data_IF_563002750650
#
_entry.id   IF_563002750650
#
_cell.length_a   1.000
_cell.length_b   1.000
_cell.length_c   1.000
_cell.angle_alpha   90.00
_cell.angle_beta   90.00
_cell.angle_gamma   90.00
#
_symmetry.space_group_name_H-M   'P 1'
#
loop_
_entity.id
_entity.type
_entity.pdbx_description
1 polymer ?
#
# COMPACT_ATOMS: atom_id res chain seq x y z
N UNK A 1 51.93 9.69 60.74
CA UNK A 1 51.47 10.68 61.42
C UNK A 1 50.13 10.09 61.45
N UNK A 2 49.44 9.75 62.70
CA UNK A 2 49.20 10.51 64.21
C UNK A 2 47.66 11.61 63.93
N UNK A 3 46.72 11.47 64.05
CA UNK A 3 46.07 10.68 65.17
C UNK A 3 44.81 10.51 65.36
N UNK A 4 44.41 9.22 66.31
CA UNK A 4 43.58 9.34 67.50
C UNK A 4 41.75 9.57 67.14
N UNK A 5 40.90 8.87 67.41
CA UNK A 5 40.39 7.95 68.60
C UNK A 5 39.58 9.06 69.17
N UNK A 6 38.00 8.58 69.40
CA UNK A 6 37.19 9.41 69.81
C UNK A 6 35.96 7.86 70.29
N UNK A 7 35.41 7.58 71.12
CA UNK A 7 34.51 6.47 71.78
C UNK A 7 33.43 7.18 72.42
N UNK A 8 31.98 6.83 72.28
CA UNK A 8 31.13 6.36 73.33
C UNK A 8 29.39 6.44 72.80
N UNK A 9 28.65 5.31 73.27
CA UNK A 9 27.38 5.00 73.81
C UNK A 9 25.94 5.60 73.41
N UNK A 10 25.58 5.11 73.25
CA UNK A 10 23.74 5.00 73.79
C UNK A 10 22.91 6.20 74.17
N UNK A 11 22.11 6.63 73.54
CA UNK A 11 20.55 6.66 73.76
C UNK A 11 19.54 6.58 73.10
N UNK A 12 18.95 6.20 73.48
CA UNK A 12 16.99 5.97 72.83
C UNK A 12 16.59 7.43 72.84
N UNK A 13 15.66 7.68 71.84
CA UNK A 13 14.73 8.54 71.98
C UNK A 13 13.77 8.53 70.66
N UNK A 14 12.47 7.85 71.30
CA UNK A 14 11.09 7.44 70.16
C UNK A 14 10.99 9.26 70.32
N UNK A 15 10.29 9.28 68.73
CA UNK A 15 10.19 10.40 68.76
C UNK A 15 8.44 10.06 67.40
N UNK A 16 7.33 10.25 68.01
CA UNK A 16 6.30 9.80 66.99
C UNK A 16 6.54 11.21 66.06
N UNK A 17 6.32 11.16 64.70
CA UNK A 17 5.72 12.32 63.79
C UNK A 17 4.95 11.67 62.93
N UNK A 18 3.79 12.15 62.59
CA UNK A 18 2.27 11.99 61.76
C UNK A 18 3.07 11.02 60.62
N UNK A 19 1.42 11.13 59.60
CA UNK A 19 1.32 10.27 58.86
C UNK A 19 1.06 11.47 57.48
N UNK A 20 2.34 11.31 56.71
CA UNK A 20 2.70 12.20 55.48
C UNK A 20 1.58 11.36 54.73
N UNK A 21 0.45 12.72 54.10
CA UNK A 21 -0.58 12.55 53.63
C UNK A 21 0.29 12.83 51.72
N UNK A 22 0.39 12.37 51.06
CA UNK A 22 1.23 11.92 50.22
C UNK A 22 0.81 11.22 49.19
N UNK A 23 0.33 9.84 49.32
CA UNK A 23 0.49 8.55 48.75
C UNK A 23 -0.74 7.81 47.80
N UNK A 24 -2.12 8.93 47.85
CA UNK A 24 -3.06 8.49 47.47
C UNK A 24 -3.53 8.77 46.19
N UNK A 25 -2.98 10.15 45.91
CA UNK A 25 -3.33 10.99 44.89
C UNK A 25 -2.36 10.51 43.29
N UNK A 26 -1.08 10.28 43.76
CA UNK A 26 -0.72 9.86 42.53
C UNK A 26 -0.49 8.22 42.22
N UNK A 27 -0.32 7.45 43.10
CA UNK A 27 -1.30 6.12 42.68
C UNK A 27 -2.49 5.85 41.74
N UNK A 28 -3.06 6.64 42.00
CA UNK A 28 -4.48 7.22 41.43
C UNK A 28 -4.70 7.43 39.78
N UNK A 29 -3.76 8.91 39.75
CA UNK A 29 -3.38 9.22 38.72
C UNK A 29 -2.50 7.93 37.55
N UNK A 30 -1.43 7.60 38.08
CA UNK A 30 -1.06 6.42 37.53
C UNK A 30 -1.70 5.10 37.09
N UNK A 31 -2.96 5.09 37.52
CA UNK A 31 -3.77 3.55 37.99
C UNK A 31 -4.66 4.45 36.67
N UNK A 32 -5.19 5.46 36.32
CA UNK A 32 -6.20 6.32 35.28
C UNK A 32 -5.48 6.26 34.26
N UNK A 33 -3.89 6.75 34.08
CA UNK A 33 -2.91 6.60 32.98
C UNK A 33 -2.48 5.54 32.30
N UNK A 34 -2.63 4.48 33.23
CA UNK A 34 -2.47 2.73 32.50
C UNK A 34 -3.64 2.25 32.05
N UNK A 35 -4.84 2.80 32.66
CA UNK A 35 -6.75 2.41 32.18
C UNK A 35 -6.67 2.61 30.73
N UNK A 36 -6.56 4.04 30.90
CA UNK A 36 -6.34 5.00 29.29
C UNK A 36 -5.40 4.62 28.46
N UNK A 37 -3.71 3.76 28.20
CA UNK A 37 -3.16 3.67 27.54
C UNK A 37 -3.41 2.30 27.32
N UNK A 38 -3.92 1.41 28.00
CA UNK A 38 -4.80 -0.28 27.75
C UNK A 38 -5.93 0.18 26.92
N UNK A 39 -6.83 0.97 27.19
CA UNK A 39 -7.22 1.46 26.19
C UNK A 39 -7.28 1.57 24.55
N UNK A 40 -6.81 2.44 24.68
CA UNK A 40 -6.25 2.92 23.57
C UNK A 40 -5.78 2.31 22.76
N UNK A 41 -4.67 1.63 23.21
CA UNK A 41 -3.81 0.07 22.87
C UNK A 41 -5.05 -1.00 22.05
N UNK A 42 -6.00 -1.20 22.76
CA UNK A 42 -7.03 -2.28 22.91
C UNK A 42 -7.84 -1.25 21.33
N UNK A 43 -8.19 0.08 21.56
CA UNK A 43 -8.75 0.15 20.33
C UNK A 43 -7.92 0.61 19.24
N UNK A 44 -6.76 0.53 19.54
CA UNK A 44 -5.82 1.08 18.39
C UNK A 44 -5.45 -1.02 17.67
N UNK A 45 -5.31 -1.94 18.00
CA UNK A 45 -5.72 -3.11 17.46
C UNK A 45 -6.98 -3.67 17.38
N UNK A 46 -8.03 -2.91 17.81
CA UNK A 46 -9.06 -3.73 16.52
C UNK A 46 -9.04 -2.66 15.82
N UNK A 47 -9.20 -1.76 15.41
CA UNK A 47 -9.36 -1.09 14.64
C UNK A 47 -7.91 -1.25 13.07
N UNK A 48 -6.92 -1.99 13.73
CA UNK A 48 -5.49 -2.73 13.02
C UNK A 48 -6.47 -4.01 11.68
N UNK A 49 -6.79 -4.70 12.76
CA UNK A 49 -7.80 -5.86 12.74
C UNK A 49 -9.24 -6.00 12.00
N UNK A 50 -9.68 -4.44 11.66
CA UNK A 50 -11.00 -3.87 11.17
C UNK A 50 -10.39 -3.78 9.80
N UNK A 51 -9.06 -3.26 9.80
CA UNK A 51 -8.22 -2.47 8.37
C UNK A 51 -8.04 -3.93 7.40
N UNK A 52 -7.38 -4.54 8.45
CA UNK A 52 -6.58 -5.84 7.81
C UNK A 52 -7.72 -6.82 7.17
N UNK A 53 -9.11 -7.18 7.53
CA UNK A 53 -9.81 -7.73 7.28
C UNK A 53 -10.63 -7.13 6.18
N UNK A 54 -10.92 -5.94 6.11
CA UNK A 54 -11.42 -5.21 5.08
C UNK A 54 -10.53 -4.94 4.00
N UNK A 55 -9.24 -4.86 4.07
CA UNK A 55 -8.45 -5.35 2.73
C UNK A 55 -8.62 -6.47 2.22
N UNK A 56 -8.08 -7.22 3.44
CA UNK A 56 -8.56 -8.39 2.72
C UNK A 56 -9.24 -9.20 2.22
N UNK A 57 -10.97 -8.63 2.46
CA UNK A 57 -12.07 -8.87 1.84
C UNK A 57 -12.26 -8.07 0.46
N UNK A 58 -11.53 -6.75 0.15
CA UNK A 58 -11.96 -6.11 -0.81
C UNK A 58 -10.92 -6.93 -1.90
N UNK A 59 -9.89 -7.61 -1.44
CA UNK A 59 -8.45 -8.45 -2.18
C UNK A 59 -8.98 -10.10 -2.75
N UNK A 60 -10.13 -10.54 -1.41
CA UNK A 60 -10.94 -11.74 -2.04
C UNK A 60 -12.02 -11.20 -3.15
N UNK A 61 -12.74 -9.87 -2.95
CA UNK A 61 -13.27 -9.60 -4.01
C UNK A 61 -13.19 -9.41 -5.55
N UNK A 62 -12.20 -9.16 -5.49
CA UNK A 62 -11.13 -8.57 -6.62
C UNK A 62 -11.11 -10.29 -7.66
N UNK A 63 -11.78 -11.55 -7.43
CA UNK A 63 -11.55 -12.66 -7.88
C UNK A 63 -12.88 -13.10 -8.50
N UNK A 64 -14.30 -12.05 -8.95
CA UNK A 64 -15.32 -12.46 -9.84
C UNK A 64 -15.08 -11.36 -10.42
N UNK A 65 -13.97 -11.39 -11.77
CA UNK A 65 -14.03 -10.63 -12.77
C UNK A 65 -15.21 -11.25 -13.81
N UNK A 66 -15.67 -10.18 -14.52
CA UNK A 66 -16.83 -9.88 -15.15
C UNK A 66 -16.34 -10.77 -16.44
N UNK A 67 -15.57 -10.43 -16.66
CA UNK A 67 -14.34 -11.62 -17.87
C UNK A 67 -14.53 -12.77 -17.71
N UNK A 68 -14.71 -13.64 -18.19
CA UNK A 68 -14.57 -14.98 -18.70
C UNK A 68 -12.87 -15.47 -19.47
N UNK A 69 -12.70 -14.70 -20.46
CA UNK A 69 -11.65 -14.68 -21.02
C UNK A 69 -10.38 -13.49 -20.86
N UNK A 70 -9.71 -13.65 -20.22
CA UNK A 70 -9.10 -12.27 -19.80
C UNK A 70 -8.23 -11.91 -21.48
N UNK A 71 -8.02 -12.71 -22.76
CA UNK A 71 -7.38 -12.05 -23.81
C UNK A 71 -7.98 -11.72 -24.65
N UNK A 72 -9.32 -11.72 -24.38
CA UNK A 72 -10.31 -10.76 -25.13
C UNK A 72 -10.40 -9.18 -24.57
N UNK A 73 -10.22 -9.40 -23.32
CA UNK A 73 -9.53 -7.70 -22.33
C UNK A 73 -8.87 -7.09 -23.16
N UNK A 74 -7.64 -7.97 -23.11
CA UNK A 74 -6.17 -7.48 -23.83
C UNK A 74 -6.67 -6.73 -25.25
N UNK A 75 -7.23 -8.00 -25.88
CA UNK A 75 -7.25 -7.18 -26.97
C UNK A 75 -8.39 -6.23 -27.50
N UNK A 76 -9.13 -5.93 -26.64
CA UNK A 76 -9.75 -4.88 -26.48
C UNK A 76 -8.92 -3.36 -26.13
N UNK A 77 -8.53 -3.73 -25.02
CA UNK A 77 -7.26 -2.57 -24.85
C UNK A 77 -6.24 -2.60 -26.02
N UNK A 78 -5.39 -3.66 -26.44
CA UNK A 78 -4.76 -3.96 -28.02
C UNK A 78 -5.25 -2.71 -29.06
N UNK A 79 -6.67 -3.20 -29.72
CA UNK A 79 -7.51 -2.48 -30.45
C UNK A 79 -7.29 -0.70 -29.97
N UNK A 80 -8.02 -0.74 -29.22
CA UNK A 80 -8.27 0.51 -28.51
C UNK A 80 -6.79 1.71 -28.74
N UNK A 81 -5.88 0.81 -27.92
CA UNK A 81 -4.19 1.30 -27.93
C UNK A 81 -4.28 1.69 -29.43
N UNK A 82 -3.95 1.21 -30.34
CA UNK A 82 -4.16 1.09 -31.51
C UNK A 82 -4.69 2.12 -32.66
N UNK A 83 -5.76 2.59 -32.61
CA UNK A 83 -6.68 3.45 -32.57
C UNK A 83 -6.66 4.86 -32.27
N UNK A 84 -6.04 4.94 -31.03
CA UNK A 84 -5.65 6.16 -30.43
C UNK A 84 -3.92 6.31 -31.02
N UNK A 85 -3.29 5.75 -31.11
CA UNK A 85 -2.07 5.44 -31.76
C UNK A 85 -1.83 5.95 -33.42
N UNK A 86 -3.06 5.78 -33.48
CA UNK A 86 -3.69 6.08 -35.29
C UNK A 86 -3.83 7.92 -35.18
N UNK A 87 -4.38 7.75 -34.39
CA UNK A 87 -5.10 9.21 -34.26
C UNK A 87 -4.61 10.45 -33.82
N UNK A 88 -3.75 9.96 -32.68
CA UNK A 88 -2.57 11.19 -31.91
C UNK A 88 -1.69 10.98 -32.09
N UNK A 89 -1.19 9.99 -32.60
CA UNK A 89 0.10 9.96 -33.55
C UNK A 89 0.90 9.51 -32.01
N UNK A 90 2.70 9.62 -32.02
CA UNK A 90 3.83 9.43 -30.95
C UNK A 90 3.58 10.91 -31.06
N UNK A 91 4.63 11.31 -30.10
CA UNK A 91 4.75 13.13 -29.95
C UNK A 91 4.19 13.61 -28.88
N UNK A 92 3.69 13.05 -27.77
CA UNK A 92 2.39 13.42 -26.48
C UNK A 92 2.99 13.07 -25.30
N UNK A 93 2.65 13.54 -24.06
CA UNK A 93 3.02 12.89 -22.59
C UNK A 93 2.05 12.04 -22.80
N UNK A 94 2.41 11.01 -21.61
CA UNK A 94 2.13 9.92 -21.20
C UNK A 94 0.80 10.07 -20.50
N UNK A 95 0.63 10.66 -20.02
CA UNK A 95 -0.98 11.40 -19.05
C UNK A 95 -1.94 11.56 -20.24
N UNK A 96 -1.64 12.52 -21.72
CA UNK A 96 -2.65 12.34 -22.76
C UNK A 96 -3.09 10.80 -23.26
N UNK A 97 -2.00 9.73 -23.18
CA UNK A 97 -2.00 8.86 -23.99
C UNK A 97 -3.08 7.93 -22.51
N UNK A 98 -2.85 8.17 -21.14
CA UNK A 98 -3.58 7.83 -20.23
C UNK A 98 -5.55 7.82 -20.64
N UNK A 99 -5.32 9.31 -20.73
CA UNK A 99 -6.74 9.93 -20.86
C UNK A 99 -7.28 9.55 -21.52
N UNK A 100 -6.64 9.41 -22.90
CA UNK A 100 -7.24 9.10 -23.81
C UNK A 100 -8.27 7.48 -23.90
N UNK A 101 -6.96 6.76 -23.63
CA UNK A 101 -7.45 5.24 -23.52
C UNK A 101 -8.47 4.63 -21.85
N UNK A 102 -8.15 5.45 -21.21
CA UNK A 102 -9.14 5.61 -20.24
C UNK A 102 -10.90 5.94 -20.87
N UNK A 103 -10.71 7.43 -21.24
CA UNK A 103 -12.14 7.74 -21.96
C UNK A 103 -12.34 6.76 -23.13
N UNK A 104 -12.10 6.30 -23.96
CA UNK A 104 -12.23 5.79 -24.68
C UNK A 104 -12.80 4.15 -24.36
N UNK A 105 -12.07 3.29 -23.36
CA UNK A 105 -12.31 1.68 -22.44
C UNK A 105 -14.04 2.05 -22.32
N UNK A 106 -13.75 3.32 -21.05
CA UNK A 106 -14.93 3.58 -20.67
C UNK A 106 -16.29 4.02 -21.58
N UNK A 107 -15.89 5.10 -22.48
CA UNK A 107 -17.02 4.75 -23.64
C UNK A 107 -17.74 3.77 -24.02
N UNK A 108 -17.01 2.72 -24.06
CA UNK A 108 -17.12 1.02 -24.63
C UNK A 108 -17.90 -0.14 -23.45
N UNK A 109 -18.12 0.70 -22.05
CA UNK A 109 -18.77 0.58 -21.14
C UNK A 109 -17.98 -0.66 -20.29
N UNK A 110 -16.55 -0.10 -20.30
CA UNK A 110 -15.75 -1.03 -19.73
C UNK A 110 -15.22 -0.04 -18.01
N UNK A 111 -15.49 -0.65 -16.68
CA UNK A 111 -14.66 -0.31 -15.83
C UNK A 111 -13.18 0.46 -15.51
N UNK A 112 -12.68 1.24 -15.89
CA UNK A 112 -11.66 1.89 -15.38
C UNK A 112 -11.10 2.67 -14.34
N UNK A 113 -10.22 2.25 -14.00
CA UNK A 113 -9.60 3.03 -12.73
C UNK A 113 -7.92 3.90 -13.37
N UNK A 114 -8.32 5.25 -13.46
CA UNK A 114 -6.86 5.68 -13.67
C UNK A 114 -5.73 5.88 -12.05
N UNK A 115 -4.86 5.51 -12.19
CA UNK A 115 -3.70 5.73 -10.79
C UNK A 115 -3.96 4.85 -9.72
N UNK A 116 -4.10 3.66 -9.99
CA UNK A 116 -4.69 2.70 -9.17
C UNK A 116 -3.74 2.73 -8.02
N UNK A 117 -3.81 2.82 -6.73
CA UNK A 117 -2.67 2.29 -5.92
C UNK A 117 -2.63 0.54 -5.78
N UNK A 118 -1.66 0.50 -5.52
CA UNK A 118 -0.70 -0.83 -5.61
C UNK A 118 -0.23 -1.03 -4.17
N UNK A 119 -1.00 -1.58 -2.77
CA UNK A 119 -0.21 -1.54 -1.68
C UNK A 119 0.84 -2.74 -1.88
N UNK A 120 1.97 -2.51 -0.82
CA UNK A 120 3.78 -2.85 -1.05
C UNK A 120 3.45 -3.53 0.42
N UNK A 121 3.43 -4.82 0.66
CA UNK A 121 3.62 -6.00 1.68
C UNK A 121 4.83 -6.37 1.76
N UNK A 122 5.66 -6.36 3.29
CA UNK A 122 6.61 -7.16 3.57
C UNK A 122 5.88 -8.47 4.19
N UNK A 123 6.44 -9.47 4.25
CA UNK A 123 6.92 -10.70 4.70
C UNK A 123 5.37 -11.37 5.82
N UNK A 124 5.66 -10.30 7.10
CA UNK A 124 4.81 -10.09 8.09
C UNK A 124 3.49 -9.05 7.79
N UNK A 125 3.18 -9.16 6.35
CA UNK A 125 2.07 -8.09 6.06
C UNK A 125 2.23 -6.43 6.60
N UNK A 126 3.34 -6.21 6.53
CA UNK A 126 3.62 -4.43 6.85
C UNK A 126 3.24 -4.17 5.52
N UNK A 127 2.51 -2.49 5.71
CA UNK A 127 2.95 -1.88 4.63
C UNK A 127 4.14 -1.22 4.02
N UNK A 128 5.09 -1.46 3.31
CA UNK A 128 6.11 -0.82 2.94
C UNK A 128 5.82 0.23 2.08
N UNK A 129 4.73 0.39 1.42
CA UNK A 129 4.69 1.64 0.10
C UNK A 129 3.45 1.41 -0.56
N UNK A 130 3.67 2.24 -1.28
CA UNK A 130 2.58 1.92 -2.63
C UNK A 130 3.64 2.21 -4.02
N UNK A 131 2.61 1.22 -4.83
CA UNK A 131 2.36 1.74 -6.62
C UNK A 131 1.33 2.37 -7.04
N UNK A 132 1.86 3.15 -7.63
CA UNK A 132 0.56 3.73 -8.75
C UNK A 132 0.87 2.95 -9.77
N UNK A 133 -0.08 2.06 -10.49
CA UNK A 133 -0.29 1.26 -12.16
C UNK A 133 -1.05 2.89 -12.85
N UNK A 134 -0.73 3.17 -14.33
CA UNK A 134 -1.54 3.75 -15.20
C UNK A 134 -3.35 4.03 -14.94
N UNK A 135 -3.12 2.13 -15.08
CA UNK A 135 -4.48 2.06 -15.45
C UNK A 135 -4.79 0.44 -14.52
N UNK A 136 -6.52 0.36 -14.15
CA UNK A 136 -6.51 -1.08 -13.58
C UNK A 136 -8.43 -1.20 -14.59
N UNK A 137 -8.07 -2.15 -15.70
CA UNK A 137 -8.99 -2.27 -16.05
C UNK A 137 -10.16 -3.58 -15.60
N UNK A 138 -10.83 -3.26 -15.41
CA UNK A 138 -11.89 -4.68 -15.11
C UNK A 138 -11.77 -4.92 -13.32
N UNK A 139 -10.89 -4.16 -12.81
CA UNK A 139 -10.44 -4.77 -11.30
C UNK A 139 -9.67 -6.77 -11.48
N UNK A 140 -9.07 -6.61 -13.30
CA UNK A 140 -8.36 -7.93 -13.66
C UNK A 140 -7.09 -7.93 -13.99
N UNK A 141 -7.52 -6.33 -14.96
CA UNK A 141 -5.78 -6.04 -16.18
C UNK A 141 -5.32 -4.74 -15.21
N UNK A 142 -4.28 -4.93 -14.91
CA UNK A 142 -3.20 -4.19 -14.94
C UNK A 142 -2.54 -3.11 -16.58
N UNK A 143 -2.55 -2.01 -16.54
CA UNK A 143 -2.03 -1.51 -17.83
C UNK A 143 -0.95 -0.43 -17.18
N UNK A 144 0.13 -0.54 -17.89
CA UNK A 144 1.51 0.65 -17.87
C UNK A 144 1.43 1.48 -18.99
N UNK A 145 1.50 2.78 -19.38
CA UNK A 145 1.93 3.47 -20.57
C UNK A 145 3.27 4.19 -20.50
N UNK A 146 3.55 3.74 -21.52
CA UNK A 146 4.87 4.82 -21.81
C UNK A 146 4.91 5.57 -22.87
N UNK A 147 5.53 6.66 -23.22
CA UNK A 147 5.79 7.58 -23.66
C UNK A 147 7.26 8.06 -24.45
N UNK A 148 8.04 6.68 -24.74
CA UNK A 148 9.12 7.14 -24.60
C UNK A 148 9.84 6.50 -26.35
N UNK A 149 11.00 6.58 -26.75
CA UNK A 149 11.13 6.24 -28.14
C UNK A 149 11.40 4.51 -28.02
N UNK A 150 11.95 3.67 -26.50
CA UNK A 150 12.54 2.73 -26.24
C UNK A 150 12.10 2.31 -25.26
N UNK A 151 11.75 1.04 -25.18
CA UNK A 151 11.03 0.38 -23.93
C UNK A 151 12.33 0.32 -23.28
N UNK A 152 12.26 0.02 -21.70
CA UNK A 152 13.94 -0.50 -21.24
C UNK A 152 13.49 -1.34 -20.08
N UNK A 153 14.28 -2.19 -19.46
CA UNK A 153 14.04 -3.22 -18.73
C UNK A 153 13.53 -2.72 -17.39
N UNK A 154 13.65 -1.55 -17.14
CA UNK A 154 12.73 -0.72 -15.98
C UNK A 154 11.71 -0.81 -16.10
N UNK A 155 10.81 -0.38 -17.14
CA UNK A 155 9.82 -0.31 -17.94
C UNK A 155 8.98 -2.14 -17.64
N UNK A 156 9.90 -3.13 -17.51
CA UNK A 156 9.51 -4.36 -17.87
C UNK A 156 9.29 -4.49 -15.85
N UNK A 157 10.40 -4.09 -15.13
CA UNK A 157 11.06 -4.67 -14.17
C UNK A 157 9.31 -4.05 -13.12
N UNK A 158 9.18 -2.58 -13.74
CA UNK A 158 7.71 -1.66 -12.92
C UNK A 158 6.71 -2.61 -12.77
N UNK A 159 6.06 -2.64 -14.21
CA UNK A 159 4.86 -3.52 -14.56
C UNK A 159 4.79 -5.13 -13.99
N UNK A 160 6.33 -5.80 -13.49
CA UNK A 160 6.36 -7.20 -13.34
C UNK A 160 6.18 -6.74 -11.52
N UNK A 161 6.40 -5.75 -10.84
CA UNK A 161 6.91 -5.49 -9.52
C UNK A 161 4.80 -5.12 -9.32
N UNK A 162 4.66 -4.83 -9.92
CA UNK A 162 3.06 -4.23 -9.73
C UNK A 162 2.26 -6.23 -9.82
N UNK A 163 2.45 -6.62 -10.75
CA UNK A 163 2.00 -8.27 -10.91
C UNK A 163 2.31 -8.69 -9.39
N UNK A 164 3.57 -8.77 -8.74
CA UNK A 164 4.08 -9.06 -7.87
C UNK A 164 3.37 -9.05 -6.72
N UNK A 165 3.28 -7.65 -5.89
CA UNK A 165 2.95 -6.77 -5.14
C UNK A 165 1.24 -7.03 -5.13
N UNK A 166 0.64 -7.61 -6.09
CA UNK A 166 -1.00 -7.25 -5.79
C UNK A 166 -1.43 -8.68 -6.09
N UNK A 167 -2.19 -9.08 -6.42
CA UNK A 167 -2.74 -10.44 -6.87
C UNK A 167 -3.24 -10.84 -8.17
N UNK A 168 -2.97 -9.50 -8.95
CA UNK A 168 -3.32 -9.43 -9.89
C UNK A 168 -2.50 -10.15 -11.20
N UNK A 169 -2.82 -11.53 -12.21
CA UNK A 169 -1.74 -11.74 -12.76
C UNK A 169 -1.49 -11.24 -14.07
N UNK A 170 -2.05 -10.64 -14.69
CA UNK A 170 -1.96 -9.74 -16.03
C UNK A 170 -1.97 -8.01 -16.06
N UNK A 171 -0.58 -7.95 -17.44
CA UNK A 171 -0.42 -6.68 -17.28
C UNK A 171 -0.36 -6.28 -18.63
N UNK A 172 -0.90 -5.53 -18.90
CA UNK A 172 -0.15 -4.83 -20.31
C UNK A 172 1.02 -3.54 -20.12
N UNK A 173 2.03 -3.30 -20.87
CA UNK A 173 3.04 -2.47 -20.79
C UNK A 173 2.95 -1.83 -22.24
N UNK A 174 2.22 -0.79 -22.37
CA UNK A 174 1.81 0.13 -23.92
C UNK A 174 2.84 1.50 -24.02
N UNK A 175 3.51 1.33 -25.04
CA UNK A 175 4.71 2.08 -25.88
C UNK A 175 3.94 3.37 -26.87
N UNK A 176 3.38 4.31 -26.20
CA UNK A 176 2.97 5.58 -27.35
C UNK A 176 4.41 6.03 -28.04
N UNK A 177 5.28 6.41 -27.50
CA UNK A 177 6.28 7.23 -28.02
C UNK A 177 7.09 6.97 -28.93
N UNK A 178 6.63 5.26 -29.58
CA UNK A 178 7.51 5.30 -30.69
C UNK A 178 7.06 5.59 -32.11
N UNK A 179 8.02 5.01 -32.91
CA UNK A 179 7.14 5.59 -34.38
C UNK A 179 6.18 4.35 -34.46
N UNK A 180 6.59 3.02 -33.94
CA UNK A 180 5.26 2.17 -33.98
C UNK A 180 4.84 2.51 -32.83
N UNK A 181 3.10 1.93 -32.73
CA UNK A 181 2.87 1.36 -31.26
C UNK A 181 3.48 0.16 -30.40
N UNK A 182 4.45 -0.20 -29.40
CA UNK A 182 4.58 -1.13 -29.16
C UNK A 182 3.27 -1.64 -27.54
N UNK A 183 3.18 -2.88 -27.93
CA UNK A 183 2.48 -3.76 -26.59
C UNK A 183 3.17 -4.82 -26.20
N UNK A 184 3.59 -5.46 -25.02
CA UNK A 184 4.25 -6.44 -24.23
C UNK A 184 2.61 -6.53 -23.43
N UNK A 185 2.73 -8.07 -23.20
CA UNK A 185 1.72 -8.95 -22.50
C UNK A 185 2.68 -9.60 -21.78
N UNK A 186 2.57 -9.56 -20.47
CA UNK A 186 2.54 -10.05 -19.28
C UNK A 186 1.47 -10.79 -17.76
N UNK A 187 2.26 -12.15 -17.64
CA UNK A 187 1.50 -12.82 -17.13
C UNK A 187 2.35 -13.53 -15.81
N UNK A 188 2.20 -12.97 -14.62
CA UNK A 188 2.46 -13.90 -14.04
C UNK A 188 1.45 -14.52 -13.24
N UNK A 189 1.75 -15.74 -12.98
CA UNK A 189 0.79 -16.92 -11.91
C UNK A 189 1.48 -16.85 -11.04
N UNK A 190 0.36 -16.64 -9.53
CA UNK A 190 1.10 -16.48 -8.33
C UNK A 190 0.91 -18.15 -7.83
N UNK A 191 2.15 -19.05 -7.71
CA UNK A 191 1.87 -20.52 -7.50
C UNK A 191 1.48 -20.15 -5.57
N UNK A 192 0.41 -21.12 -5.50
CA UNK A 192 -0.50 -21.19 -3.97
C UNK A 192 0.74 -21.82 -3.19
#
# INVERSE_FOLDING_TARGET
MAAAKERKSHKEAKRQTEPQKGTKKHKKEKQEEKGEISHKKAQKSTKRRKKEKLATKRHEKAQESRWEDINELCDLVRQTSFEIHQFLRSGHLEKVYENALTHRLTKSGLNVQQQYPIDVFDEDGTVLGHFIADLLVEECLIVEIKACRTLANEHVAQILGYLRASRFETGLLINFGAQKLQIKKYLLTHDD
#
